data_IF_408488327917
#
_entry.id   IF_408488327917
#
_cell.length_a   1.000
_cell.length_b   1.000
_cell.length_c   1.000
_cell.angle_alpha   90.00
_cell.angle_beta   90.00
_cell.angle_gamma   90.00
#
_symmetry.space_group_name_H-M   'P 1'
#
loop_
_entity.id
_entity.type
_entity.pdbx_description
1 polymer ?
#
# COMPACT_ATOMS: atom_id res chain seq x y z
N UNK A 1 -9.55 6.37 1.75
CA UNK A 1 -9.49 5.47 3.10
C UNK A 1 -8.85 4.79 1.77
N UNK A 2 -7.34 3.64 1.99
CA UNK A 2 -7.01 2.92 1.19
C UNK A 2 -6.99 1.76 1.96
N UNK A 3 -6.39 0.54 1.62
CA UNK A 3 -5.95 -0.66 2.10
C UNK A 3 -5.61 -1.58 1.25
N UNK A 4 -4.39 -2.46 1.81
CA UNK A 4 -3.79 -3.79 0.78
C UNK A 4 -4.78 -4.92 0.31
N UNK A 5 -5.27 -5.15 1.13
CA UNK A 5 -5.91 -6.93 1.38
C UNK A 5 -5.43 -7.64 1.78
N UNK A 6 -3.96 -7.48 2.30
CA UNK A 6 -2.57 -8.59 2.16
C UNK A 6 -3.53 -9.88 2.93
N UNK A 7 -3.01 -10.80 2.70
CA UNK A 7 -2.03 -11.29 1.77
C UNK A 7 -2.26 -11.74 0.41
N UNK A 8 -3.25 -10.98 0.35
CA UNK A 8 -3.98 -10.57 -1.49
C UNK A 8 -3.52 -9.28 -2.08
N UNK A 9 -4.07 -9.14 -3.97
CA UNK A 9 -3.98 -8.28 -4.38
C UNK A 9 -2.85 -7.09 -4.65
N UNK A 10 -1.71 -8.47 -4.68
CA UNK A 10 -0.57 -7.65 -4.58
C UNK A 10 -0.60 -7.04 -6.34
N UNK A 11 0.28 -5.66 -6.30
CA UNK A 11 0.28 -4.87 -7.47
C UNK A 11 1.12 -5.46 -8.38
N UNK A 12 1.03 -6.49 -9.22
CA UNK A 12 1.61 -7.01 -9.93
C UNK A 12 2.56 -5.89 -11.53
N UNK A 13 3.49 -6.33 -12.07
CA UNK A 13 4.19 -5.74 -13.19
C UNK A 13 3.12 -5.98 -14.42
N UNK A 14 2.31 -6.77 -14.87
CA UNK A 14 1.25 -7.01 -15.63
C UNK A 14 -0.15 -6.11 -15.24
N UNK A 15 -0.31 -5.59 -14.32
CA UNK A 15 -1.33 -4.86 -14.24
C UNK A 15 -1.19 -3.55 -14.61
N UNK A 16 -1.84 -2.50 -15.00
CA UNK A 16 -1.72 -0.82 -15.28
C UNK A 16 -1.11 -0.16 -14.68
N UNK A 17 -1.25 -0.57 -12.75
CA UNK A 17 -0.94 0.49 -11.65
C UNK A 17 0.76 -0.04 -11.41
N UNK A 18 0.51 -1.13 -11.83
CA UNK A 18 2.35 -1.88 -11.93
C UNK A 18 3.42 -0.42 -12.06
N UNK A 19 3.22 0.07 -13.56
CA UNK A 19 4.34 1.50 -13.75
C UNK A 19 3.78 2.48 -12.93
N UNK A 20 3.20 2.72 -12.40
CA UNK A 20 3.26 3.76 -11.36
C UNK A 20 3.43 3.23 -9.87
N UNK A 21 4.01 1.96 -9.58
CA UNK A 21 4.89 2.03 -8.03
C UNK A 21 6.13 2.36 -8.42
N UNK A 22 6.86 3.16 -7.23
CA UNK A 22 8.06 3.35 -7.25
C UNK A 22 9.14 2.64 -5.92
N UNK A 23 8.38 2.67 -4.91
CA UNK A 23 8.65 2.32 -3.82
C UNK A 23 8.55 0.09 -3.88
N UNK A 24 9.84 0.02 -3.84
CA UNK A 24 10.07 -1.55 -3.69
C UNK A 24 10.80 -2.61 -2.63
N UNK A 25 10.19 -3.23 -2.17
CA UNK A 25 10.94 -4.15 -0.93
C UNK A 25 11.49 -5.48 -1.79
N UNK A 26 12.04 -6.13 -1.18
CA UNK A 26 13.47 -7.20 -1.33
C UNK A 26 12.83 -8.18 -1.30
N UNK A 27 12.38 -9.13 -2.30
CA UNK A 27 11.27 -10.13 -1.77
C UNK A 27 12.23 -11.36 -2.50
N UNK A 28 11.60 -12.30 -1.90
CA UNK A 28 12.29 -14.06 -2.16
C UNK A 28 10.74 -14.91 -1.97
N UNK A 29 11.14 -15.94 -3.20
CA UNK A 29 10.77 -17.01 -3.20
C UNK A 29 10.32 -17.58 -1.76
N UNK A 30 8.77 -18.51 -1.78
CA UNK A 30 8.48 -19.33 -0.50
C UNK A 30 9.38 -20.00 0.08
N UNK A 31 10.40 -21.06 -0.87
CA UNK A 31 11.21 -21.94 -0.80
C UNK A 31 12.80 -21.36 -0.32
N UNK A 32 12.50 -19.86 -0.33
CA UNK A 32 13.91 -19.53 0.12
C UNK A 32 13.93 -18.14 1.10
N UNK A 33 12.88 -18.51 1.76
CA UNK A 33 12.70 -17.72 2.62
C UNK A 33 13.64 -16.61 3.86
N UNK A 34 13.87 -15.24 4.12
CA UNK A 34 15.06 -14.96 4.54
C UNK A 34 14.17 -13.83 5.22
N UNK A 35 14.28 -13.79 6.61
CA UNK A 35 14.64 -12.52 7.37
C UNK A 35 14.52 -11.18 6.65
N UNK A 36 13.65 -10.19 6.79
CA UNK A 36 14.13 -8.25 6.05
C UNK A 36 13.71 -8.65 4.60
N UNK A 37 13.13 -10.14 4.36
CA UNK A 37 12.47 -9.80 2.99
C UNK A 37 11.31 -10.01 2.89
N UNK A 38 10.55 -9.56 1.88
CA UNK A 38 9.03 -10.30 1.60
C UNK A 38 8.85 -11.34 0.42
N UNK A 39 8.31 -11.94 0.86
CA UNK A 39 7.93 -13.14 0.24
C UNK A 39 7.17 -13.06 -1.17
N UNK A 40 7.49 -13.68 -2.47
CA UNK A 40 7.19 -13.03 -3.82
C UNK A 40 5.59 -14.00 -3.26
N UNK A 41 4.81 -12.54 -4.33
CA UNK A 41 3.58 -13.20 -4.24
C UNK A 41 2.16 -13.16 -2.91
N UNK A 42 3.07 -12.66 -2.24
CA UNK A 42 2.32 -12.66 -0.57
C UNK A 42 2.10 -11.22 -0.34
N UNK A 43 1.54 -10.37 -0.43
CA UNK A 43 1.54 -8.85 -0.25
C UNK A 43 1.50 -9.05 1.24
N UNK A 44 1.74 -7.56 1.65
CA UNK A 44 2.04 -7.33 2.90
C UNK A 44 1.48 -5.37 3.58
N UNK A 45 1.04 -5.43 4.55
CA UNK A 45 0.41 -4.56 4.88
C UNK A 45 1.22 -3.25 4.80
N UNK A 46 3.17 -3.09 4.82
CA UNK A 46 4.06 -2.07 4.55
C UNK A 46 3.71 -1.96 3.05
N UNK A 47 3.22 -2.79 1.60
CA UNK A 47 3.03 -2.30 0.61
C UNK A 47 1.94 -1.75 0.20
N UNK A 48 1.05 -1.00 1.53
CA UNK A 48 0.53 0.36 1.66
C UNK A 48 0.66 1.60 0.72
N UNK A 49 1.93 1.65 1.04
CA UNK A 49 2.93 2.37 0.07
C UNK A 49 2.35 2.46 -1.34
N UNK A 50 2.38 1.69 -1.61
CA UNK A 50 2.26 1.47 -3.81
C UNK A 50 1.14 1.67 -3.60
N UNK A 51 0.18 1.06 -2.62
CA UNK A 51 -1.51 1.67 -3.22
C UNK A 51 -1.18 3.39 -3.35
N UNK A 52 -1.06 3.92 -2.22
CA UNK A 52 -0.79 5.93 -2.50
C UNK A 52 -0.53 6.27 -3.34
N UNK A 53 1.05 5.48 -3.91
CA UNK A 53 1.57 6.07 -5.02
C UNK A 53 0.36 5.58 -6.09
N UNK A 54 -0.25 4.27 -6.74
CA UNK A 54 -0.74 4.51 -7.93
C UNK A 54 -2.41 5.58 -7.46
N UNK A 55 -2.78 5.72 -6.84
CA UNK A 55 -3.63 6.61 -6.49
C UNK A 55 -3.47 7.85 -6.85
N UNK A 56 -2.28 8.19 -5.83
CA UNK A 56 -1.69 9.62 -6.28
C UNK A 56 -1.28 10.13 -7.57
N UNK A 57 -0.63 9.56 -8.38
CA UNK A 57 -0.25 8.96 -9.28
C UNK A 57 -1.28 9.54 -10.96
N UNK A 58 -2.21 8.41 -10.40
CA UNK A 58 -3.19 8.47 -11.52
C UNK A 58 -4.45 9.61 -11.36
N UNK A 59 -4.62 10.34 -10.00
CA UNK A 59 -5.09 11.38 -9.75
C UNK A 59 -4.76 12.83 -10.06
N UNK A 60 -3.10 12.53 -10.35
CA UNK A 60 -2.12 13.57 -10.54
C UNK A 60 -1.64 14.75 -9.07
N UNK A 61 -2.45 14.29 -8.10
CA UNK A 61 -2.49 15.13 -6.42
C UNK A 61 -0.70 14.56 -6.10
N UNK A 62 -0.93 15.35 -5.59
CA UNK A 62 0.35 15.42 -4.35
C UNK A 62 0.24 14.28 -3.38
N UNK A 63 1.45 13.49 -3.39
CA UNK A 63 1.55 12.15 -2.15
C UNK A 63 1.10 12.05 -0.87
N UNK A 64 2.17 13.14 -0.19
CA UNK A 64 1.91 13.71 1.05
C UNK A 64 0.98 14.52 1.35
N UNK A 65 0.20 15.15 0.67
CA UNK A 65 -1.49 15.58 1.04
C UNK A 65 -2.42 14.77 1.02
N UNK A 66 -2.07 13.58 -0.16
CA UNK A 66 -3.14 12.63 0.03
C UNK A 66 -3.17 11.49 1.10
N UNK A 67 -1.58 11.61 1.62
CA UNK A 67 -1.52 10.62 2.60
C UNK A 67 -2.59 11.07 3.52
N UNK A 68 -2.27 12.13 3.97
CA UNK A 68 -2.56 13.13 4.98
C UNK A 68 -4.19 12.94 5.29
N UNK A 69 -4.66 12.71 4.31
CA UNK A 69 -6.18 13.08 3.86
C UNK A 69 -6.86 11.33 3.99
N UNK A 70 -6.06 10.65 3.38
CA UNK A 70 -6.48 9.42 3.68
C UNK A 70 -6.16 8.96 5.24
N UNK A 71 -5.05 9.12 6.00
CA UNK A 71 -4.81 8.84 7.05
C UNK A 71 -6.51 9.67 7.86
N UNK A 72 -6.37 10.95 7.79
CA UNK A 72 -7.36 12.07 8.57
C UNK A 72 -8.85 11.31 8.49
N UNK A 73 -9.78 10.65 7.14
CA UNK A 73 -10.61 10.32 6.71
C UNK A 73 -10.58 8.25 7.18
N UNK A 74 -9.53 8.13 7.19
CA UNK A 74 -9.60 6.09 8.05
C UNK A 74 -9.56 6.62 9.68
N UNK A 75 -9.06 7.50 10.05
CA UNK A 75 -9.25 8.47 11.95
C UNK A 75 -10.35 8.57 12.20
N UNK A 76 -11.26 9.58 11.32
CA UNK A 76 -11.95 10.12 11.70
C UNK A 76 -13.44 8.41 11.37
N UNK A 77 -13.49 7.67 10.76
CA UNK A 77 -14.20 6.92 10.26
C UNK A 77 -14.54 5.54 11.42
N UNK A 78 -12.85 4.85 11.88
CA UNK A 78 -12.54 3.65 12.57
C UNK A 78 -11.78 4.36 13.84
N UNK A 79 -11.41 5.19 14.07
CA UNK A 79 -11.07 5.36 15.52
C UNK A 79 -11.68 7.26 15.55
N UNK A 80 -13.05 7.50 16.28
CA UNK A 80 -13.31 8.75 16.33
C UNK A 80 -13.44 8.83 17.31
N UNK A 81 -13.04 10.74 17.73
CA UNK A 81 -12.16 10.93 19.40
C UNK A 81 -13.66 10.29 20.13
N UNK A 82 -13.16 9.60 21.32
CA UNK A 82 -14.20 9.21 22.38
C UNK A 82 -14.58 10.72 23.49
N UNK A 83 -15.01 11.58 22.22
CA UNK A 83 -16.33 12.65 23.32
C UNK A 83 -17.09 11.72 24.35
N UNK A 84 -16.87 10.90 25.18
CA UNK A 84 -17.89 10.11 26.28
C UNK A 84 -17.87 10.79 27.89
#
# INVERSE_FOLDING_TARGET
MIETYAPWCEIRNTHASGKLVQTQFPSRKSDKWQKGCCVKSRNEPANIIQVLEVIAAARKENITEMANTIFENTRKMFFPDSSH
#
